data_IF_130265943665
#
_entry.id   IF_130265943665
#
_cell.length_a   1.000
_cell.length_b   1.000
_cell.length_c   1.000
_cell.angle_alpha   90.00
_cell.angle_beta   90.00
_cell.angle_gamma   90.00
#
_symmetry.space_group_name_H-M   'P 1'
#
loop_
_entity.id
_entity.type
_entity.pdbx_description
1 polymer ?
#
# COMPACT_ATOMS: atom_id res chain seq x y z
N UNK A 1 -4.64 -9.95 -4.85
CA UNK A 1 -4.67 -7.96 -5.87
C UNK A 1 -2.81 -8.35 -5.78
N UNK A 2 -2.90 -7.06 -7.33
CA UNK A 2 -1.54 -6.52 -7.47
C UNK A 2 -0.72 -6.01 -7.06
N UNK A 3 0.64 -5.12 -7.41
CA UNK A 3 1.64 -4.85 -6.58
C UNK A 3 0.89 -3.41 -6.32
N UNK A 4 1.03 -3.14 -4.91
CA UNK A 4 1.16 -1.84 -4.16
C UNK A 4 2.23 -0.89 -4.50
N UNK A 5 2.38 0.17 -5.98
CA UNK A 5 3.61 0.97 -6.29
C UNK A 5 2.96 2.35 -4.83
N UNK A 6 4.11 2.62 -4.83
CA UNK A 6 3.70 3.95 -3.30
C UNK A 6 4.59 4.87 -3.90
N UNK A 7 4.60 5.89 -3.75
CA UNK A 7 4.73 7.27 -4.32
C UNK A 7 5.14 7.83 -3.70
N UNK A 8 6.17 8.69 -3.59
CA UNK A 8 6.44 9.90 -2.36
C UNK A 8 5.11 11.17 -2.96
N UNK A 9 5.02 11.84 -2.18
CA UNK A 9 4.27 13.14 -2.57
C UNK A 9 4.62 14.40 -2.59
N UNK A 10 5.62 14.20 -3.94
CA UNK A 10 6.65 15.29 -4.52
C UNK A 10 5.55 15.93 -5.34
N UNK A 11 5.37 17.04 -5.63
CA UNK A 11 4.62 18.08 -6.27
C UNK A 11 5.12 18.58 -7.66
N UNK A 12 6.95 18.08 -7.63
CA UNK A 12 7.08 18.43 -8.92
C UNK A 12 7.03 17.54 -9.96
N UNK A 13 6.02 18.70 -11.56
CA UNK A 13 5.91 17.28 -11.81
C UNK A 13 7.20 17.36 -13.38
N UNK A 14 8.29 17.62 -13.11
CA UNK A 14 9.17 17.13 -14.09
C UNK A 14 10.16 16.82 -13.61
N UNK A 15 9.75 15.54 -12.04
CA UNK A 15 10.44 14.65 -10.97
C UNK A 15 10.33 13.40 -11.93
N UNK A 16 11.70 12.42 -12.39
CA UNK A 16 11.31 11.53 -12.70
C UNK A 16 10.60 10.57 -12.21
N UNK A 17 9.76 9.38 -12.65
CA UNK A 17 9.01 8.74 -11.72
C UNK A 17 9.88 7.43 -10.90
N UNK A 18 10.98 7.41 -11.28
CA UNK A 18 11.43 6.03 -10.18
C UNK A 18 12.03 7.16 -9.61
N UNK A 19 12.43 8.39 -9.41
CA UNK A 19 12.81 9.26 -8.13
C UNK A 19 11.58 9.21 -6.88
N UNK A 20 10.32 8.87 -7.42
CA UNK A 20 9.25 8.94 -6.86
C UNK A 20 8.56 7.05 -6.00
N UNK A 21 9.43 6.45 -6.29
CA UNK A 21 9.42 5.58 -5.93
C UNK A 21 9.45 4.91 -3.64
N UNK A 22 8.40 4.77 -3.33
CA UNK A 22 8.38 5.25 -2.03
C UNK A 22 8.18 3.46 -1.56
N UNK A 23 8.24 2.39 -2.22
CA UNK A 23 7.91 0.81 -2.36
C UNK A 23 7.27 0.54 -3.34
N UNK A 24 7.69 -0.75 -2.78
CA UNK A 24 6.24 -1.96 -3.76
C UNK A 24 6.16 -3.11 -3.60
N UNK A 25 5.36 -3.90 -3.17
CA UNK A 25 5.03 -5.09 -3.07
C UNK A 25 4.25 -5.69 -4.12
N UNK A 26 2.93 -6.87 -3.19
CA UNK A 26 1.97 -7.57 -3.58
C UNK A 26 1.17 -7.25 -2.67
N UNK A 27 -0.19 -7.23 -2.81
CA UNK A 27 -1.34 -7.37 -1.71
C UNK A 27 -2.32 -8.14 -1.67
N UNK A 28 -1.89 -9.32 -0.72
CA UNK A 28 -3.42 -9.94 -0.60
C UNK A 28 -4.59 -9.69 0.48
N UNK A 29 -5.67 -9.54 -0.16
CA UNK A 29 -7.03 -9.24 0.67
C UNK A 29 -7.21 -10.57 1.17
N UNK A 30 -7.74 -11.13 2.33
CA UNK A 30 -8.09 -12.07 2.73
C UNK A 30 -9.37 -12.22 2.82
N UNK A 31 -10.77 -13.11 2.47
CA UNK A 31 -12.04 -13.15 2.79
C UNK A 31 -12.17 -13.38 3.86
N UNK A 32 -13.23 -12.45 4.93
CA UNK A 32 -13.36 -12.68 6.19
C UNK A 32 -14.92 -11.97 6.54
N UNK A 33 -15.17 -11.44 8.13
CA UNK A 33 -16.56 -11.17 8.31
C UNK A 33 -16.68 -9.69 7.52
N UNK A 34 -18.23 -9.09 7.14
CA UNK A 34 -18.53 -7.89 6.91
C UNK A 34 -17.57 -7.02 7.61
N UNK A 35 -17.41 -5.72 6.88
CA UNK A 35 -16.52 -4.95 7.83
C UNK A 35 -15.25 -4.90 7.96
N UNK A 36 -14.85 -5.99 7.70
CA UNK A 36 -13.45 -6.25 8.15
C UNK A 36 -12.26 -6.40 6.75
N UNK A 37 -10.78 -5.82 7.19
CA UNK A 37 -10.41 -5.86 6.49
C UNK A 37 -9.14 -6.56 6.99
N UNK A 38 -8.62 -7.41 6.19
CA UNK A 38 -7.46 -8.26 6.66
C UNK A 38 -6.53 -8.92 5.29
N UNK A 39 -5.44 -9.42 5.57
CA UNK A 39 -4.62 -9.23 4.37
C UNK A 39 -3.54 -9.66 4.83
N UNK A 40 -2.10 -9.87 3.70
CA UNK A 40 -0.53 -9.67 3.42
C UNK A 40 -0.77 -8.33 2.72
N UNK A 41 0.51 -7.87 3.16
CA UNK A 41 1.41 -7.13 1.77
C UNK A 41 2.86 -7.64 1.90
N UNK A 42 3.33 -8.08 1.03
CA UNK A 42 4.65 -8.60 0.93
C UNK A 42 5.60 -8.39 -0.24
N UNK A 43 6.95 -8.91 -0.24
CA UNK A 43 7.86 -9.11 -1.47
C UNK A 43 8.79 -9.65 -1.22
N UNK A 44 9.83 -9.78 -2.11
CA UNK A 44 10.82 -10.85 -1.48
C UNK A 44 11.60 -10.34 -0.45
N UNK A 45 11.71 -11.56 0.23
CA UNK A 45 12.09 -11.37 1.91
C UNK A 45 11.89 -10.45 2.61
N UNK A 46 10.21 -10.13 2.70
CA UNK A 46 9.51 -9.40 3.85
C UNK A 46 8.02 -9.30 3.89
N UNK A 47 7.06 -9.23 4.63
CA UNK A 47 6.06 -9.11 4.80
C UNK A 47 5.32 -8.78 5.87
N UNK A 48 4.15 -7.69 5.34
CA UNK A 48 3.35 -7.12 6.82
C UNK A 48 1.91 -7.84 6.49
N UNK A 49 1.19 -8.16 7.60
CA UNK A 49 0.11 -8.81 8.15
C UNK A 49 -0.84 -7.68 7.87
N UNK A 50 -1.95 -7.55 7.57
CA UNK A 50 -2.50 -6.87 7.42
C UNK A 50 -3.83 -6.62 8.47
N UNK A 51 -4.17 -5.38 8.69
CA UNK A 51 -5.87 -5.33 9.76
C UNK A 51 -6.17 -4.26 9.88
N UNK A 52 -7.91 -4.06 9.63
CA UNK A 52 -8.58 -2.83 9.17
C UNK A 52 -9.95 -3.00 9.23
N UNK A 53 -10.50 -2.09 8.51
CA UNK A 53 -12.04 -1.75 7.87
C UNK A 53 -12.02 -1.86 6.75
N UNK A 54 -13.23 -2.35 6.10
CA UNK A 54 -13.61 -1.87 5.03
C UNK A 54 -15.32 -0.77 5.34
N UNK A 55 -15.25 0.27 4.43
CA UNK A 55 -15.93 0.98 4.82
C UNK A 55 -17.39 1.11 3.37
N UNK A 56 -18.23 0.61 3.49
CA UNK A 56 -19.27 0.69 2.45
C UNK A 56 -19.92 1.94 2.00
N UNK A 57 -20.11 2.47 0.80
CA UNK A 57 -20.60 3.46 0.29
C UNK A 57 -20.02 4.44 -1.13
N UNK A 58 -19.95 5.45 -1.30
CA UNK A 58 -19.47 6.20 -2.60
C UNK A 58 -18.44 7.12 -2.50
N UNK A 59 -17.27 6.65 -2.76
CA UNK A 59 -16.88 5.12 -2.94
C UNK A 59 -16.73 4.13 -1.97
N UNK A 60 -16.71 3.10 -2.22
CA UNK A 60 -15.71 2.23 -0.97
C UNK A 60 -14.79 2.42 -0.59
N UNK A 61 -14.65 2.34 0.82
CA UNK A 61 -13.12 3.00 1.26
C UNK A 61 -12.20 1.72 2.29
N UNK A 62 -10.84 1.74 2.65
CA UNK A 62 -10.69 0.54 3.69
C UNK A 62 -9.81 1.53 4.30
N UNK A 63 -9.56 1.32 5.66
CA UNK A 63 -8.69 1.70 6.56
C UNK A 63 -8.20 1.01 7.38
N UNK A 64 -6.49 0.70 6.86
CA UNK A 64 -6.09 -0.60 7.56
C UNK A 64 -3.96 0.01 7.95
N UNK A 65 -3.63 -1.26 8.81
CA UNK A 65 -2.71 -1.03 9.66
C UNK A 65 -1.79 -2.25 8.92
N UNK A 66 -0.61 -2.00 8.25
CA UNK A 66 0.37 -3.42 8.11
C UNK A 66 1.40 -3.30 9.03
N UNK A 67 1.69 -4.47 9.58
CA UNK A 67 2.84 -4.78 10.71
C UNK A 67 3.41 -6.01 10.16
N UNK A 68 4.87 -6.06 10.26
CA UNK A 68 5.66 -6.58 10.51
C UNK A 68 7.01 -6.65 11.05
N UNK A 69 7.85 -7.80 11.02
CA UNK A 69 9.34 -7.91 10.92
C UNK A 69 9.87 -7.82 10.34
N UNK A 70 10.73 -6.61 9.78
CA UNK A 70 12.02 -6.74 8.36
C UNK A 70 13.05 -6.91 8.23
N UNK A 71 14.16 -7.50 8.53
CA UNK A 71 15.24 -7.55 8.59
C UNK A 71 15.58 -7.07 10.01
N UNK A 72 15.06 -7.82 10.95
CA UNK A 72 15.19 -7.63 12.48
C UNK A 72 14.49 -6.54 12.92
N UNK A 73 14.34 -5.39 12.19
CA UNK A 73 13.16 -4.28 12.85
C UNK A 73 12.01 -4.38 12.49
N UNK A 74 11.20 -3.67 13.13
CA UNK A 74 9.36 -3.53 13.51
C UNK A 74 9.16 -2.51 12.16
N UNK A 75 8.05 -3.03 11.64
CA UNK A 75 7.69 -1.94 10.63
C UNK A 75 6.75 -1.48 10.76
N UNK A 76 5.57 -0.90 10.79
CA UNK A 76 4.47 -0.41 11.05
C UNK A 76 4.27 0.69 10.30
N UNK A 77 2.83 0.78 9.04
CA UNK A 77 2.25 1.59 8.67
C UNK A 77 0.52 1.86 8.71
N UNK A 78 0.35 2.59 8.92
CA UNK A 78 -0.84 3.22 8.22
C UNK A 78 -1.21 3.26 7.11
N UNK A 79 -2.32 2.87 6.29
CA UNK A 79 -3.01 3.11 5.16
C UNK A 79 -4.53 3.39 5.29
N UNK A 80 -4.46 4.28 3.73
CA UNK A 80 -6.41 5.06 3.92
C UNK A 80 -5.93 4.66 2.14
N UNK A 81 -7.07 4.01 1.63
CA UNK A 81 -7.33 3.34 0.11
C UNK A 81 -9.00 3.53 0.15
N UNK A 82 -9.08 3.87 -1.33
CA UNK A 82 -10.74 3.88 -1.71
C UNK A 82 -10.47 2.71 -3.15
N UNK A 83 -11.59 2.26 -3.00
CA UNK A 83 -12.18 1.68 -4.82
C UNK A 83 -12.33 2.72 -6.21
N UNK A 84 -11.46 2.46 -6.66
CA UNK A 84 -11.77 3.23 -8.03
C UNK A 84 -12.95 3.10 -8.49
N UNK A 85 -13.84 4.01 -9.04
CA UNK A 85 -15.08 3.76 -9.71
C UNK A 85 -15.20 3.21 -10.68
N UNK A 86 -15.65 2.41 -11.67
CA UNK A 86 -15.78 2.36 -13.03
C UNK A 86 -16.27 3.44 -13.72
N UNK A 87 -15.99 3.28 -14.63
CA UNK A 87 -15.93 4.76 -15.77
C UNK A 87 -16.64 3.91 -17.20
N UNK A 88 -17.75 4.57 -16.74
CA UNK A 88 -18.98 4.29 -18.05
C UNK A 88 -18.45 3.99 -19.18
N UNK A 89 -17.01 4.76 -19.95
CA UNK A 89 -16.24 5.11 -21.02
C UNK A 89 -14.99 4.58 -20.72
N UNK A 90 -14.73 3.73 -19.66
CA UNK A 90 -13.51 3.31 -19.64
C UNK A 90 -13.09 1.90 -20.80
N UNK A 91 -11.60 1.86 -20.97
CA UNK A 91 -11.52 0.49 -21.58
C UNK A 91 -10.61 -0.52 -20.91
N UNK A 92 -10.81 -1.72 -20.63
CA UNK A 92 -10.01 -2.33 -19.77
C UNK A 92 -9.60 -2.13 -18.58
N UNK A 93 -10.42 -1.52 -17.88
CA UNK A 93 -10.34 -0.90 -16.53
C UNK A 93 -10.36 -2.26 -15.72
N UNK A 94 -9.25 -2.06 -15.21
CA UNK A 94 -9.24 -2.85 -13.82
C UNK A 94 -9.50 -2.29 -12.71
N UNK A 95 -10.28 -2.94 -11.84
CA UNK A 95 -10.54 -2.90 -10.16
C UNK A 95 -9.54 -2.41 -9.45
N UNK A 96 -9.11 -1.22 -8.86
CA UNK A 96 -8.13 -0.87 -7.99
C UNK A 96 -8.49 0.15 -6.96
N UNK A 97 -7.34 0.46 -6.09
CA UNK A 97 -7.70 1.03 -4.57
C UNK A 97 -6.79 1.64 -4.68
N UNK A 98 -6.74 3.08 -4.78
CA UNK A 98 -6.01 4.45 -4.26
C UNK A 98 -5.67 4.93 -3.17
N UNK A 99 -4.52 5.79 -2.49
CA UNK A 99 -5.14 6.21 -1.51
C UNK A 99 -3.50 6.73 -1.44
N UNK A 100 -3.58 6.69 -0.07
CA UNK A 100 -2.68 7.31 0.88
C UNK A 100 -1.90 6.15 2.26
N UNK A 101 -0.62 6.09 1.98
CA UNK A 101 0.04 5.42 3.50
C UNK A 101 0.73 6.54 3.92
N UNK A 102 1.13 6.46 5.89
CA UNK A 102 2.06 7.16 6.37
C UNK A 102 2.63 5.72 7.08
N UNK A 103 4.25 6.17 6.94
CA UNK A 103 5.27 5.13 8.19
C UNK A 103 4.74 5.63 9.81
N UNK A 104 4.44 4.51 10.06
CA UNK A 104 3.96 4.96 11.71
C UNK A 104 4.95 5.02 12.85
N UNK A 105 5.90 4.44 12.24
CA UNK A 105 7.32 4.32 13.48
C UNK A 105 8.81 3.98 12.45
N UNK A 106 9.73 5.36 12.94
CA UNK A 106 10.69 5.05 12.35
C UNK A 106 11.27 3.41 12.27
N UNK A 107 11.99 3.18 11.30
CA UNK A 107 12.68 1.81 11.82
C UNK A 107 14.62 2.04 10.33
N UNK A 108 15.25 1.05 11.14
CA UNK A 108 16.58 1.34 10.15
C UNK A 108 16.27 1.42 8.74
N UNK A 109 17.23 1.71 8.39
CA UNK A 109 16.76 1.67 6.15
C UNK A 109 18.86 1.70 6.06
N UNK A 110 18.95 1.45 4.51
CA UNK A 110 20.58 1.37 4.05
C UNK A 110 21.15 0.32 4.54
N UNK A 111 22.54 0.13 3.99
CA UNK A 111 23.24 -0.84 3.72
C UNK A 111 23.51 -0.91 5.82
N UNK A 112 23.43 -2.10 6.47
CA UNK A 112 23.49 -2.60 7.40
C UNK A 112 22.70 -1.64 8.55
N UNK A 113 21.03 -0.79 8.12
CA UNK A 113 21.04 -0.26 8.77
C UNK A 113 21.69 1.05 9.43
N UNK A 114 22.55 1.42 8.43
CA UNK A 114 23.21 2.51 8.86
C UNK A 114 22.48 4.46 9.18
N UNK A 115 21.12 3.93 8.27
CA UNK A 115 20.30 5.20 7.94
C UNK A 115 18.96 4.68 8.58
N UNK A 116 18.35 5.79 9.38
CA UNK A 116 16.94 5.76 9.41
C UNK A 116 15.78 6.28 8.75
N UNK A 117 14.71 5.03 8.38
CA UNK A 117 13.26 6.33 7.87
C UNK A 117 12.84 6.47 8.65
N UNK A 118 11.99 8.06 8.12
CA UNK A 118 11.90 8.70 9.60
C UNK A 118 9.80 8.53 9.70
N UNK A 119 9.69 8.33 10.89
CA UNK A 119 8.07 8.40 11.14
C UNK A 119 7.46 9.38 10.34
N UNK A 120 5.81 9.37 10.10
CA UNK A 120 5.57 10.64 9.59
C UNK A 120 5.29 11.16 8.23
N UNK A 121 6.37 10.46 7.57
CA UNK A 121 6.39 10.73 5.88
C UNK A 121 4.76 10.00 5.29
N UNK A 122 4.39 10.72 4.64
CA UNK A 122 3.15 10.48 3.73
C UNK A 122 3.65 10.42 2.66
N UNK A 123 2.85 9.08 1.90
CA UNK A 123 2.97 8.72 0.75
C UNK A 123 1.57 8.44 -0.13
N UNK A 124 1.45 8.26 -1.40
CA UNK A 124 0.43 8.17 -2.00
C UNK A 124 0.35 6.64 -2.90
N UNK A 125 -0.10 5.68 -2.57
CA UNK A 125 -0.28 4.37 -3.60
C UNK A 125 -1.60 3.82 -4.02
N UNK A 126 -1.01 3.07 -5.28
CA UNK A 126 -1.81 2.50 -6.20
C UNK A 126 -1.93 0.91 -5.95
N UNK A 127 -2.92 -0.09 -5.70
CA UNK A 127 -2.99 -1.47 -5.84
C UNK A 127 -4.31 -1.67 -6.92
N UNK A 128 -3.64 -2.48 -8.52
CA UNK A 128 -4.02 -2.51 -9.13
C UNK A 128 -4.97 -4.12 -8.56
N UNK A 129 -5.77 -4.92 -9.36
CA UNK A 129 -6.07 -6.29 -9.57
C UNK A 129 -5.43 -7.12 -10.37
N UNK A 130 -4.45 -7.94 -9.84
CA UNK A 130 -4.05 -8.98 -10.57
C UNK A 130 -4.67 -10.14 -11.80
N UNK A 131 -4.69 -10.37 -13.03
CA UNK A 131 -5.34 -11.79 -13.32
C UNK A 131 -5.23 -12.84 -12.57
N UNK A 132 -6.27 -13.80 -12.75
CA UNK A 132 -5.75 -14.94 -11.82
C UNK A 132 -5.13 -15.82 -11.88
N UNK A 133 -4.08 -16.30 -12.76
CA UNK A 133 -2.80 -16.71 -13.25
C UNK A 133 -1.82 -16.11 -13.64
N UNK A 134 -1.05 -16.17 -12.65
CA UNK A 134 0.22 -16.53 -12.75
C UNK A 134 0.64 -17.70 -10.83
#
# INVERSE_FOLDING_TARGET
MDLPKLFLSNPDVNAGFDTLEFGRGTIRIDSGPMQTFAGLIYGPGWELKLKGSIGYGNPFNVQFQGIGIVNGAQWIYDYLGYLVPEWPNGNDQRPALVGSIVRAIPHPTGPGGKSTAPAGVVAQWIAVKEDSDN
#
